data_IF_406176534781
#
_entry.id   IF_406176534781
#
_cell.length_a   1.000
_cell.length_b   1.000
_cell.length_c   1.000
_cell.angle_alpha   90.00
_cell.angle_beta   90.00
_cell.angle_gamma   90.00
#
_symmetry.space_group_name_H-M   'P 1'
#
loop_
_entity.id
_entity.type
_entity.pdbx_description
1 polymer ?
#
# COMPACT_ATOMS: atom_id res chain seq x y z
N UNK A 1 -3.54 -4.92 17.48
CA UNK A 1 -4.56 -5.33 16.67
C UNK A 1 -4.16 -6.10 15.71
N UNK A 2 -3.58 -7.42 15.44
CA UNK A 2 -3.31 -7.44 14.47
C UNK A 2 -4.00 -8.37 13.55
N UNK A 3 -4.29 -7.72 12.93
CA UNK A 3 -5.28 -8.00 11.81
C UNK A 3 -4.78 -8.28 10.81
N UNK A 4 -5.14 -9.52 10.25
CA UNK A 4 -4.05 -10.13 9.02
C UNK A 4 -4.22 -9.26 7.71
N UNK A 5 -2.90 -9.74 7.39
CA UNK A 5 -2.60 -9.26 5.69
C UNK A 5 -4.15 -9.81 4.77
N UNK A 6 -4.26 -8.85 4.33
CA UNK A 6 -4.96 -9.41 3.17
C UNK A 6 -4.27 -10.53 2.28
N UNK A 7 -5.33 -11.47 1.78
CA UNK A 7 -4.70 -12.84 1.15
C UNK A 7 -3.78 -12.76 -0.28
N UNK A 8 -2.75 -13.22 -0.13
CA UNK A 8 -2.32 -13.21 -1.19
C UNK A 8 -2.30 -12.80 -2.47
N UNK A 9 -3.55 -13.32 -2.72
CA UNK A 9 -4.15 -12.78 -4.07
C UNK A 9 -4.41 -11.39 -4.18
N UNK A 10 -4.98 -10.72 -2.83
CA UNK A 10 -5.69 -9.54 -2.82
C UNK A 10 -3.97 -8.84 -3.36
N UNK A 11 -3.24 -9.03 -2.60
CA UNK A 11 -1.82 -8.16 -2.94
C UNK A 11 -1.55 -8.82 -3.89
N UNK A 12 -1.69 -9.04 -4.59
CA UNK A 12 -1.10 -9.48 -5.75
C UNK A 12 -1.57 -8.89 -6.93
N UNK A 13 -3.08 -9.38 -6.68
CA UNK A 13 -4.01 -8.08 -7.35
C UNK A 13 -3.83 -6.54 -7.44
N UNK A 14 -3.81 -5.77 -6.06
CA UNK A 14 -3.27 -4.52 -5.72
C UNK A 14 -1.66 -4.10 -6.50
N UNK A 15 -0.94 -5.00 -5.91
CA UNK A 15 0.33 -4.78 -6.67
C UNK A 15 1.11 -5.08 -7.48
N UNK A 16 0.55 -6.03 -8.51
CA UNK A 16 1.17 -6.67 -9.59
C UNK A 16 1.23 -4.84 -11.02
N UNK A 17 -0.40 -4.48 -10.60
CA UNK A 17 -0.35 -3.00 -11.75
C UNK A 17 0.72 -2.37 -11.18
N UNK A 18 1.18 -2.08 -9.96
CA UNK A 18 1.84 -1.01 -9.83
C UNK A 18 3.64 -1.74 -10.18
N UNK A 19 3.86 -2.92 -10.25
CA UNK A 19 5.04 -3.03 -10.58
C UNK A 19 5.47 -3.38 -12.02
N UNK A 20 3.99 -3.62 -12.57
CA UNK A 20 4.31 -3.47 -14.24
C UNK A 20 4.34 -2.26 -14.27
N UNK A 21 3.96 -0.94 -13.83
CA UNK A 21 3.94 0.62 -14.29
C UNK A 21 5.14 0.99 -13.95
N UNK A 22 5.95 0.43 -12.64
CA UNK A 22 6.99 0.68 -12.30
C UNK A 22 8.22 0.41 -13.64
N UNK A 23 7.84 -1.09 -13.31
CA UNK A 23 9.02 -1.26 -14.48
C UNK A 23 8.42 -0.54 -16.15
N UNK A 24 7.87 -0.34 -16.79
CA UNK A 24 7.47 0.62 -17.84
C UNK A 24 8.37 2.02 -17.53
N UNK A 25 8.30 2.42 -16.05
CA UNK A 25 8.82 3.41 -16.16
C UNK A 25 10.47 3.69 -15.80
N UNK A 26 10.87 2.53 -15.47
CA UNK A 26 12.25 2.51 -15.37
C UNK A 26 12.91 1.83 -16.96
N UNK A 27 11.86 1.33 -17.87
CA UNK A 27 12.25 1.21 -19.08
C UNK A 27 12.56 2.24 -19.74
N UNK A 28 11.11 2.98 -19.32
CA UNK A 28 11.42 4.57 -20.50
C UNK A 28 12.64 5.41 -19.86
N UNK A 29 13.02 5.34 -18.78
CA UNK A 29 14.24 5.81 -17.97
C UNK A 29 15.44 5.32 -18.45
N UNK A 30 15.76 4.43 -18.26
CA UNK A 30 16.95 3.57 -18.77
C UNK A 30 16.89 3.85 -20.30
N UNK A 31 15.91 3.60 -21.21
CA UNK A 31 16.17 4.09 -22.65
C UNK A 31 16.88 5.10 -23.14
N UNK A 32 15.86 6.49 -22.08
CA UNK A 32 16.82 7.88 -22.28
C UNK A 32 17.77 7.87 -22.04
N UNK A 33 18.19 7.44 -21.09
CA UNK A 33 19.84 7.22 -20.49
C UNK A 33 20.77 6.80 -21.46
N UNK A 34 20.36 5.61 -21.85
CA UNK A 34 21.73 4.77 -23.07
C UNK A 34 21.17 4.94 -24.21
N UNK A 35 20.43 6.24 -24.73
CA UNK A 35 19.98 6.26 -25.97
C UNK A 35 19.49 5.57 -27.17
N UNK A 36 18.24 4.56 -26.31
CA UNK A 36 17.88 3.54 -27.23
C UNK A 36 16.34 3.39 -27.35
N UNK A 37 15.74 2.66 -28.03
CA UNK A 37 14.38 2.37 -28.01
C UNK A 37 13.72 1.77 -27.22
N UNK A 38 12.88 2.45 -26.45
CA UNK A 38 12.22 1.35 -25.61
C UNK A 38 11.31 0.29 -25.59
N UNK A 39 11.18 0.15 -27.10
CA UNK A 39 10.65 -1.26 -27.63
C UNK A 39 11.14 -2.02 -27.99
N UNK A 40 13.11 -1.91 -27.87
CA UNK A 40 14.37 -3.34 -28.32
C UNK A 40 14.53 -3.73 -26.93
N UNK A 41 13.82 -3.72 -25.84
CA UNK A 41 14.43 -4.12 -24.43
C UNK A 41 13.90 -5.36 -24.07
N UNK A 42 14.82 -6.30 -23.70
CA UNK A 42 14.15 -7.69 -23.09
C UNK A 42 14.44 -7.69 -21.88
N UNK A 43 13.42 -8.53 -20.63
CA UNK A 43 14.13 -8.22 -19.46
C UNK A 43 14.20 -9.64 -19.22
N UNK A 44 14.99 -9.81 -18.39
CA UNK A 44 15.39 -11.16 -18.14
C UNK A 44 15.70 -11.55 -16.72
N UNK A 45 14.88 -12.24 -15.75
CA UNK A 45 15.05 -12.36 -13.97
C UNK A 45 16.19 -13.62 -13.70
N UNK A 46 16.86 -13.30 -13.19
CA UNK A 46 17.59 -14.33 -12.23
C UNK A 46 16.90 -14.88 -11.14
N UNK A 47 16.57 -16.07 -11.10
CA UNK A 47 16.11 -16.61 -10.46
C UNK A 47 16.27 -17.24 -9.02
N UNK A 48 17.43 -18.22 -9.75
CA UNK A 48 18.35 -19.17 -9.64
C UNK A 48 19.37 -19.20 -10.29
N UNK A 49 21.00 -19.64 -9.63
CA UNK A 49 21.78 -19.72 -10.75
C UNK A 49 21.71 -20.90 -11.63
N UNK A 50 20.50 -21.53 -11.57
CA UNK A 50 20.05 -22.38 -13.03
C UNK A 50 18.90 -22.45 -13.32
N UNK A 51 18.62 -21.35 -13.57
CA UNK A 51 16.87 -20.55 -14.17
C UNK A 51 17.27 -19.17 -14.73
N UNK A 52 17.22 -19.36 -16.16
CA UNK A 52 16.82 -18.06 -16.90
C UNK A 52 15.40 -17.81 -17.46
N UNK A 53 14.33 -17.55 -16.46
CA UNK A 53 13.48 -17.06 -17.55
C UNK A 53 12.94 -15.67 -17.96
N UNK A 54 12.69 -15.71 -19.82
CA UNK A 54 11.69 -14.38 -19.59
C UNK A 54 10.19 -14.06 -18.69
N UNK A 55 10.18 -13.23 -18.17
CA UNK A 55 9.27 -13.03 -17.06
C UNK A 55 7.96 -13.55 -17.90
N UNK A 56 7.32 -14.53 -17.71
CA UNK A 56 6.33 -14.55 -18.32
C UNK A 56 5.13 -14.04 -17.26
N UNK A 57 3.87 -13.05 -17.65
CA UNK A 57 3.42 -12.32 -17.20
C UNK A 57 2.53 -12.40 -15.93
N UNK A 58 1.94 -13.61 -15.84
CA UNK A 58 1.30 -14.06 -14.28
C UNK A 58 2.23 -15.31 -13.73
N UNK A 59 2.46 -16.44 -14.13
CA UNK A 59 3.38 -17.38 -13.86
C UNK A 59 4.00 -17.54 -13.02
N UNK A 60 5.05 -16.84 -13.18
CA UNK A 60 6.93 -16.81 -12.20
C UNK A 60 6.85 -15.98 -11.10
N UNK A 61 5.48 -14.78 -11.39
CA UNK A 61 5.35 -13.87 -10.06
C UNK A 61 5.31 -14.07 -8.80
N UNK A 62 4.77 -15.46 -8.76
CA UNK A 62 4.27 -16.18 -7.41
C UNK A 62 5.47 -16.84 -6.63
N UNK A 63 6.53 -17.48 -7.72
CA UNK A 63 7.49 -18.00 -7.61
C UNK A 63 8.68 -17.12 -6.88
N UNK A 64 8.59 -15.86 -7.43
CA UNK A 64 10.30 -14.71 -6.48
C UNK A 64 8.88 -13.76 -5.96
N UNK A 65 7.80 -14.12 -5.35
CA UNK A 65 6.49 -13.19 -5.02
C UNK A 65 7.59 -12.45 -3.46
N UNK A 66 8.13 -13.52 -2.71
CA UNK A 66 8.54 -13.24 -1.30
C UNK A 66 9.94 -12.68 -1.78
N UNK A 67 10.61 -12.39 -2.44
CA UNK A 67 11.25 -11.50 -2.55
C UNK A 67 11.41 -10.15 -3.30
N UNK A 68 9.63 -10.21 -4.28
CA UNK A 68 9.54 -8.78 -4.43
C UNK A 68 8.96 -8.15 -2.38
N UNK A 69 8.22 -8.89 -2.03
CA UNK A 69 7.75 -8.89 -0.55
C UNK A 69 8.80 -7.91 -0.07
N UNK A 70 9.97 -8.71 0.19
CA UNK A 70 11.13 -8.30 1.11
C UNK A 70 11.63 -7.06 0.13
N UNK A 71 11.50 -6.80 -1.10
CA UNK A 71 11.84 -5.47 -1.68
C UNK A 71 11.05 -4.18 -1.11
N UNK A 72 9.61 -4.30 -1.37
CA UNK A 72 8.28 -3.87 -1.07
C UNK A 72 8.70 -3.16 0.65
N UNK A 73 9.06 -3.99 1.26
CA UNK A 73 9.56 -3.52 2.55
C UNK A 73 10.73 -2.95 2.89
N UNK A 74 12.01 -2.60 1.84
CA UNK A 74 12.93 -2.34 1.71
C UNK A 74 14.14 -2.85 2.45
N UNK A 75 13.88 -4.19 2.62
CA UNK A 75 14.54 -5.13 3.32
C UNK A 75 15.41 -6.06 2.26
N UNK A 76 14.92 -6.00 1.10
CA UNK A 76 15.92 -6.42 -0.22
C UNK A 76 16.05 -5.21 -0.72
N UNK A 77 17.02 -5.58 -1.85
CA UNK A 77 17.27 -4.39 -3.23
C UNK A 77 17.18 -5.36 -4.25
N UNK A 78 16.77 -4.93 -5.74
CA UNK A 78 16.48 -5.02 -6.71
C UNK A 78 17.63 -4.72 -7.49
N UNK A 79 18.70 -5.43 -8.25
CA UNK A 79 19.75 -4.99 -8.95
C UNK A 79 19.44 -5.57 -10.89
N UNK A 80 20.30 -4.46 -11.19
CA UNK A 80 19.91 -4.94 -12.81
C UNK A 80 21.58 -4.56 -13.54
N UNK A 81 21.87 -5.47 -14.50
CA UNK A 81 23.11 -5.29 -15.52
C UNK A 81 22.44 -5.06 -16.46
N UNK A 82 23.10 -3.87 -17.30
CA UNK A 82 22.07 -3.66 -18.90
C UNK A 82 23.63 -4.45 -19.50
N UNK A 83 22.80 -5.16 -20.63
CA UNK A 83 23.84 -5.42 -21.53
C UNK A 83 23.36 -4.81 -23.14
N UNK A 84 24.21 -3.82 -22.86
CA UNK A 84 24.35 -3.06 -24.49
C UNK A 84 24.34 -3.59 -25.75
N UNK A 85 23.54 -3.19 -26.63
CA UNK A 85 23.36 -3.83 -28.06
C UNK A 85 24.95 -3.64 -28.33
N UNK A 86 25.22 -4.86 -29.32
CA UNK A 86 26.18 -4.53 -29.98
C UNK A 86 26.40 -4.67 -31.26
N UNK A 87 26.73 -3.53 -31.99
CA UNK A 87 26.74 -3.71 -33.62
C UNK A 87 27.45 -4.68 -34.33
N UNK A 88 27.00 -5.35 -35.01
CA UNK A 88 27.46 -6.59 -35.91
C UNK A 88 26.23 -7.29 -36.94
N UNK A 89 26.48 -8.02 -37.55
CA UNK A 89 25.51 -8.86 -38.26
C UNK A 89 23.93 -9.22 -38.10
N UNK A 90 23.75 -8.91 -36.95
CA UNK A 90 22.67 -9.01 -36.49
C UNK A 90 22.79 -8.47 -35.26
N UNK A 91 21.33 -7.28 -35.17
CA UNK A 91 21.05 -6.63 -34.12
C UNK A 91 20.46 -7.09 -32.98
N UNK A 92 21.33 -7.07 -32.27
CA UNK A 92 21.36 -7.53 -30.76
C UNK A 92 20.86 -6.75 -29.63
N UNK A 93 19.27 -7.08 -29.68
CA UNK A 93 18.77 -6.08 -29.01
C UNK A 93 19.51 -5.94 -27.26
N UNK A 94 19.02 -4.88 -26.91
CA UNK A 94 19.90 -4.55 -25.19
C UNK A 94 18.47 -5.65 -24.51
N UNK A 95 19.95 -6.11 -23.36
CA UNK A 95 18.79 -6.85 -22.67
C UNK A 95 19.29 -6.41 -20.75
N UNK A 96 17.69 -6.33 -20.02
CA UNK A 96 17.78 -6.02 -18.52
C UNK A 96 18.18 -7.43 -17.76
N UNK A 97 18.94 -8.12 -17.00
CA UNK A 97 18.86 -8.57 -16.54
C UNK A 97 19.01 -8.02 -14.70
N UNK A 98 18.09 -8.58 -14.32
CA UNK A 98 16.86 -8.21 -13.19
C UNK A 98 17.91 -9.63 -11.87
N UNK A 99 17.83 -9.48 -10.74
CA UNK A 99 18.59 -10.29 -9.57
C UNK A 99 18.06 -9.32 -8.12
N UNK A 100 17.93 -10.22 -7.19
CA UNK A 100 17.84 -9.75 -6.22
C UNK A 100 19.16 -9.79 -5.17
N UNK A 101 20.25 -10.68 -5.92
CA UNK A 101 21.85 -10.24 -5.51
C UNK A 101 22.60 -10.70 -6.09
N UNK A 102 23.67 -10.00 -5.86
CA UNK A 102 24.73 -9.48 -7.34
C UNK A 102 25.55 -11.13 -6.93
N UNK A 103 26.29 -11.82 -6.36
CA UNK A 103 26.76 -12.54 -5.79
C UNK A 103 26.35 -13.82 -7.31
N UNK A 104 24.59 -14.12 -6.93
CA UNK A 104 23.76 -14.92 -7.71
C UNK A 104 23.84 -14.96 -9.15
N UNK A 105 24.22 -13.71 -9.57
CA UNK A 105 23.80 -13.15 -11.36
C UNK A 105 25.79 -13.27 -11.51
N UNK A 106 26.48 -13.16 -10.65
CA UNK A 106 28.20 -13.39 -10.96
C UNK A 106 28.37 -14.98 -11.46
N UNK A 107 27.51 -15.54 -10.12
CA UNK A 107 27.73 -16.88 -10.14
C UNK A 107 26.41 -17.82 -11.28
N UNK A 108 25.72 -17.32 -12.01
CA UNK A 108 25.00 -17.74 -13.07
C UNK A 108 25.68 -17.31 -14.32
N UNK A 109 25.88 -16.35 -14.53
CA UNK A 109 27.16 -16.00 -15.55
C UNK A 109 28.43 -16.33 -15.73
N UNK A 110 29.26 -16.70 -14.78
CA UNK A 110 30.33 -17.79 -14.41
C UNK A 110 30.07 -18.78 -15.21
N UNK A 111 28.93 -19.70 -15.21
CA UNK A 111 28.59 -20.69 -15.77
C UNK A 111 28.52 -20.89 -17.14
N UNK A 112 27.51 -19.77 -17.49
CA UNK A 112 27.36 -19.96 -19.14
C UNK A 112 28.36 -19.73 -20.38
N UNK A 113 28.13 -20.61 -21.31
CA UNK A 113 29.21 -20.39 -22.10
C UNK A 113 29.41 -19.02 -22.83
N UNK A 114 27.62 -18.60 -23.02
CA UNK A 114 27.42 -17.30 -23.93
C UNK A 114 27.56 -15.90 -22.47
N UNK A 115 28.11 -15.94 -22.18
CA UNK A 115 28.18 -15.32 -20.86
C UNK A 115 27.53 -13.55 -21.61
N UNK A 116 26.36 -13.03 -21.02
CA UNK A 116 26.49 -11.14 -21.51
C UNK A 116 27.60 -10.49 -21.22
N UNK A 117 27.90 -9.71 -22.65
CA UNK A 117 29.08 -8.97 -23.16
C UNK A 117 29.29 -8.09 -22.36
N UNK A 118 30.69 -7.88 -21.50
CA UNK A 118 31.15 -7.35 -20.82
C UNK A 118 30.29 -7.20 -19.47
N UNK A 119 29.46 -7.77 -19.23
CA UNK A 119 29.30 -8.30 -17.45
C UNK A 119 30.22 -7.99 -16.66
N UNK A 120 29.93 -7.23 -15.29
CA UNK A 120 30.82 -6.71 -14.88
C UNK A 120 29.99 -6.21 -12.77
N UNK A 121 30.87 -6.98 -11.97
CA UNK A 121 30.43 -6.49 -10.54
C UNK A 121 29.79 -4.88 -10.56
N UNK A 122 31.00 -4.10 -11.26
CA UNK A 122 31.00 -2.43 -11.28
C UNK A 122 29.44 -1.63 -11.89
N UNK A 123 29.41 -2.80 -13.34
CA UNK A 123 28.30 -2.04 -14.15
C UNK A 123 26.90 -2.68 -13.61
N UNK A 124 26.98 -3.31 -12.07
CA UNK A 124 25.86 -3.30 -11.53
C UNK A 124 25.13 -2.70 -10.75
N UNK A 125 23.65 -1.32 -11.49
CA UNK A 125 23.08 -0.41 -10.80
C UNK A 125 21.64 -1.44 -9.50
N UNK A 126 21.33 -0.22 -8.43
CA UNK A 126 20.50 -0.88 -7.57
C UNK A 126 18.93 0.14 -8.77
N UNK A 127 18.53 -0.71 -8.53
CA UNK A 127 16.94 -0.34 -8.52
C UNK A 127 16.55 0.67 -7.36
N UNK A 128 15.76 1.59 -7.67
CA UNK A 128 15.61 2.83 -6.82
C UNK A 128 14.38 1.68 -6.28
N UNK A 129 13.72 1.99 -4.68
CA UNK A 129 12.81 1.69 -4.45
C UNK A 129 11.79 2.00 -4.90
N UNK A 130 10.61 1.28 -5.11
CA UNK A 130 9.26 1.61 -5.45
C UNK A 130 8.56 2.06 -4.23
N UNK A 131 8.03 3.82 -4.13
CA UNK A 131 7.37 4.38 -3.15
C UNK A 131 5.86 3.79 -3.73
N UNK A 132 5.06 3.12 -2.62
CA UNK A 132 3.80 2.90 -2.50
C UNK A 132 2.85 3.93 -2.18
N UNK A 133 3.65 4.85 -1.39
CA UNK A 133 2.35 5.22 -0.53
C UNK A 133 1.59 6.26 -1.22
N UNK A 134 1.73 6.86 -2.57
CA UNK A 134 1.07 7.70 -3.06
C UNK A 134 -0.01 6.64 -3.54
N UNK A 135 0.13 5.47 -4.55
CA UNK A 135 -0.63 4.75 -5.02
C UNK A 135 -1.66 4.04 -3.44
N UNK A 136 -1.37 3.84 -2.64
CA UNK A 136 -2.11 3.64 -0.96
C UNK A 136 -3.00 4.72 -1.05
N UNK A 137 -2.75 5.69 -1.04
CA UNK A 137 -3.56 7.16 -0.82
C UNK A 137 -4.55 6.98 -1.94
N UNK A 138 -4.08 7.01 -3.47
CA UNK A 138 -4.99 6.75 -4.50
C UNK A 138 -6.17 6.17 -4.60
N UNK A 139 -5.89 5.10 -3.95
CA UNK A 139 -6.79 3.58 -3.63
C UNK A 139 -7.64 3.92 -2.99
N UNK A 140 -7.12 4.84 -2.05
CA UNK A 140 -8.20 5.08 -0.32
C UNK A 140 -9.12 6.01 -0.87
N UNK A 141 -8.53 7.17 -1.57
CA UNK A 141 -9.29 8.34 -1.80
C UNK A 141 -10.48 7.89 -3.41
N UNK A 142 -9.95 6.81 -4.12
CA UNK A 142 -10.97 6.56 -5.10
C UNK A 142 -12.31 5.51 -4.45
N UNK A 143 -11.52 4.78 -3.63
CA UNK A 143 -13.09 4.15 -2.53
C UNK A 143 -13.69 4.90 -2.20
N UNK A 144 -13.38 5.89 -1.50
CA UNK A 144 -14.38 7.14 -0.51
C UNK A 144 -15.25 7.79 -1.32
N UNK A 145 -14.84 8.26 -2.64
CA UNK A 145 -14.91 8.85 -3.94
C UNK A 145 -16.04 8.13 -4.51
N UNK A 146 -16.47 7.06 -4.12
CA UNK A 146 -17.56 6.44 -5.15
C UNK A 146 -18.89 5.85 -4.32
N UNK A 147 -19.65 7.03 -5.37
CA UNK A 147 -21.07 8.23 -5.21
C UNK A 147 -22.10 6.35 -4.97
N UNK A 148 -21.74 5.46 -5.35
CA UNK A 148 -22.62 4.38 -5.38
C UNK A 148 -22.85 3.52 -4.36
N UNK A 149 -21.81 3.58 -3.01
CA UNK A 149 -21.17 3.00 -1.79
C UNK A 149 -21.85 3.34 -0.72
N UNK A 150 -22.25 2.55 0.38
CA UNK A 150 -22.40 3.44 1.49
C UNK A 150 -21.16 3.65 2.36
N UNK A 151 -21.11 5.07 3.36
CA UNK A 151 -19.94 5.30 3.81
C UNK A 151 -19.72 4.27 4.88
N UNK A 152 -20.12 3.11 5.84
CA UNK A 152 -19.87 2.49 6.09
C UNK A 152 -19.02 1.01 5.23
N UNK A 153 -19.15 0.98 4.16
CA UNK A 153 -18.68 -0.12 3.27
C UNK A 153 -17.08 0.44 2.96
N UNK A 154 -17.36 2.00 2.30
CA UNK A 154 -15.96 2.41 1.72
C UNK A 154 -15.64 2.75 3.02
N UNK A 155 -15.55 2.95 3.90
CA UNK A 155 -14.26 3.05 5.32
C UNK A 155 -13.78 1.57 5.37
N UNK A 156 -14.70 0.58 5.31
CA UNK A 156 -14.51 -0.29 5.91
C UNK A 156 -13.29 -0.88 4.53
N UNK A 157 -13.68 -0.78 3.40
CA UNK A 157 -12.75 -1.15 2.30
C UNK A 157 -11.67 -0.58 2.47
N UNK A 158 -11.75 0.71 2.63
CA UNK A 158 -10.23 1.92 2.71
C UNK A 158 -9.24 1.34 4.09
N UNK A 159 -10.17 0.62 5.32
CA UNK A 159 -9.54 0.17 6.04
C UNK A 159 -8.15 -0.74 6.09
N UNK A 160 -8.93 -1.76 4.67
CA UNK A 160 -7.93 -2.80 4.19
C UNK A 160 -6.49 -2.56 4.06
N UNK A 161 -6.64 -0.91 3.50
CA UNK A 161 -5.44 -0.35 3.16
C UNK A 161 -4.22 -0.04 3.90
N UNK A 162 -5.29 0.25 5.25
CA UNK A 162 -4.39 0.29 6.28
C UNK A 162 -3.13 -0.79 6.90
N UNK A 163 -4.05 -1.94 6.85
CA UNK A 163 -2.96 -3.12 6.94
C UNK A 163 -1.80 -3.12 5.90
N UNK A 164 -2.23 -2.92 4.84
CA UNK A 164 -1.24 -2.86 3.59
C UNK A 164 -0.03 -2.32 3.84
N UNK A 165 -0.71 -0.62 3.98
CA UNK A 165 0.21 0.33 5.31
C UNK A 165 1.36 0.44 5.54
N UNK A 166 0.87 -0.42 7.30
CA UNK A 166 1.66 -0.80 8.04
C UNK A 166 1.83 -1.99 8.08
N UNK A 167 2.02 -2.44 7.01
CA UNK A 167 3.22 -3.91 6.78
C UNK A 167 4.21 -3.40 5.70
N UNK A 168 4.25 -2.20 4.81
CA UNK A 168 5.18 -2.33 3.77
C UNK A 168 5.59 -0.82 3.52
N UNK A 169 4.45 0.10 4.40
CA UNK A 169 5.10 1.63 4.23
C UNK A 169 6.65 1.39 5.52
N UNK A 170 7.43 2.47 5.12
CA UNK A 170 9.03 2.89 5.86
C UNK A 170 7.76 4.12 7.31
N UNK A 171 8.73 3.74 8.68
CA UNK A 171 7.95 4.93 9.64
C UNK A 171 7.25 6.15 9.15
N UNK A 172 8.20 6.45 7.82
CA UNK A 172 8.21 8.06 7.65
C UNK A 172 6.96 8.03 6.81
N UNK A 173 6.64 7.21 5.56
CA UNK A 173 5.23 7.02 4.73
C UNK A 173 4.03 6.64 5.94
N UNK A 174 4.07 5.64 6.73
CA UNK A 174 3.21 5.08 7.46
C UNK A 174 2.70 6.91 8.34
N UNK A 175 3.61 7.50 9.00
CA UNK A 175 3.16 8.74 9.40
C UNK A 175 2.57 9.36 8.31
N UNK A 176 2.48 10.16 6.87
CA UNK A 176 2.27 10.42 6.24
C UNK A 176 0.67 9.75 6.26
N UNK A 177 0.78 8.33 5.44
CA UNK A 177 -0.35 7.56 5.37
C UNK A 177 -1.42 7.89 6.69
N UNK A 178 -0.66 7.63 7.75
CA UNK A 178 -2.34 7.57 9.14
C UNK A 178 -2.58 9.01 9.31
N UNK A 179 -2.27 9.86 8.89
CA UNK A 179 -2.57 11.45 8.51
C UNK A 179 -3.22 11.69 7.34
N UNK A 180 -3.06 10.89 6.43
CA UNK A 180 -4.15 11.25 5.74
C UNK A 180 -5.09 10.57 5.34
N UNK A 181 -5.07 9.11 5.76
CA UNK A 181 -6.50 8.42 5.97
C UNK A 181 -7.07 9.05 7.39
N UNK A 182 -6.61 9.47 8.25
CA UNK A 182 -7.80 10.49 9.40
C UNK A 182 -8.41 11.10 8.99
N UNK A 183 -7.33 12.46 7.78
CA UNK A 183 -8.18 13.27 7.26
C UNK A 183 -9.08 12.74 6.38
N UNK A 184 -8.88 11.67 5.61
CA UNK A 184 -10.15 11.25 4.47
C UNK A 184 -10.87 10.57 5.30
N UNK A 185 -11.30 10.17 5.99
CA UNK A 185 -12.21 9.63 7.09
C UNK A 185 -12.44 10.82 8.02
N UNK A 186 -12.34 11.35 8.02
CA UNK A 186 -12.84 12.45 9.71
C UNK A 186 -14.23 12.75 9.13
N UNK A 187 -14.81 13.38 7.26
CA UNK A 187 -15.77 13.64 7.36
C UNK A 187 -17.02 12.63 7.54
N UNK A 188 -16.51 11.22 7.07
CA UNK A 188 -17.98 10.30 7.40
C UNK A 188 -17.82 9.95 8.69
N UNK A 189 -16.27 9.90 9.51
CA UNK A 189 -16.74 9.40 11.04
C UNK A 189 -17.43 10.81 11.83
N UNK A 190 -17.27 11.71 11.17
CA UNK A 190 -18.61 13.03 12.45
C UNK A 190 -19.59 12.61 11.66
N UNK A 191 -20.28 12.28 10.40
CA UNK A 191 -21.77 12.22 10.26
C UNK A 191 -22.46 11.16 10.36
N UNK A 192 -21.83 10.24 10.79
CA UNK A 192 -22.16 8.96 11.47
C UNK A 192 -21.93 8.68 13.16
N UNK A 193 -21.30 9.31 13.54
CA UNK A 193 -21.19 10.16 15.40
C UNK A 193 -22.75 10.71 15.37
N UNK A 194 -22.79 11.83 14.51
CA UNK A 194 -23.75 12.58 14.65
C UNK A 194 -25.59 11.76 14.25
N UNK A 195 -25.44 10.68 13.52
CA UNK A 195 -26.57 10.14 13.57
C UNK A 195 -26.66 8.81 14.37
N UNK A 196 -25.60 8.40 14.98
CA UNK A 196 -25.75 7.32 16.54
C UNK A 196 -26.34 8.24 17.43
N UNK A 197 -25.85 9.39 17.65
CA UNK A 197 -26.45 10.30 18.76
C UNK A 197 -28.04 10.22 19.22
N UNK A 198 -28.65 10.07 17.82
CA UNK A 198 -30.06 10.32 17.12
C UNK A 198 -30.77 8.78 17.67
N UNK A 199 -29.95 8.13 16.82
CA UNK A 199 -30.39 6.67 16.39
C UNK A 199 -30.50 5.37 18.13
N UNK A 200 -29.27 5.84 18.88
CA UNK A 200 -29.50 4.88 20.05
C UNK A 200 -30.81 5.47 21.38
N UNK A 201 -31.86 6.83 20.96
CA UNK A 201 -32.59 6.84 21.60
C UNK A 201 -34.06 6.76 20.22
N UNK A 202 -34.15 5.88 19.03
CA UNK A 202 -34.87 5.70 18.39
C UNK A 202 -35.17 4.72 18.63
N UNK A 203 -36.53 4.07 19.04
CA UNK A 203 -37.43 2.61 19.86
C UNK A 203 -37.91 1.83 18.23
N UNK A 204 -37.33 2.48 16.86
CA UNK A 204 -37.88 1.94 15.72
C UNK A 204 -36.66 1.21 15.36
N UNK A 205 -35.53 1.29 15.84
CA UNK A 205 -34.22 0.76 15.26
C UNK A 205 -33.93 -0.61 15.92
N UNK A 206 -33.49 -1.33 15.33
CA UNK A 206 -32.82 -2.79 16.40
C UNK A 206 -31.69 -2.37 16.95
N UNK A 207 -31.44 -3.03 18.45
CA UNK A 207 -30.46 -2.56 19.40
C UNK A 207 -29.53 -3.07 18.83
N UNK A 208 -29.07 -4.47 18.09
CA UNK A 208 -28.26 -5.05 17.96
C UNK A 208 -27.58 -4.29 16.12
N UNK A 209 -28.13 -3.24 15.60
CA UNK A 209 -27.56 -2.46 14.39
C UNK A 209 -27.21 -0.99 14.90
N UNK A 210 -27.66 -0.81 16.07
CA UNK A 210 -26.82 0.24 16.83
C UNK A 210 -25.76 -0.21 17.42
N UNK A 211 -25.44 -0.99 17.91
CA UNK A 211 -24.52 -1.59 18.73
C UNK A 211 -23.51 -1.74 17.49
N UNK A 212 -23.57 -2.50 16.40
CA UNK A 212 -22.52 -2.50 15.40
C UNK A 212 -22.06 -1.38 14.92
N UNK A 213 -22.64 -0.75 14.98
CA UNK A 213 -22.58 1.02 14.11
C UNK A 213 -21.27 1.53 15.45
N UNK A 214 -21.90 1.25 16.72
CA UNK A 214 -21.19 1.72 17.77
C UNK A 214 -19.63 1.25 18.07
N UNK A 215 -19.78 -0.42 18.03
CA UNK A 215 -18.18 -1.08 18.02
C UNK A 215 -17.56 -0.80 16.68
N UNK A 216 -18.03 0.01 15.73
CA UNK A 216 -17.36 0.20 14.41
C UNK A 216 -16.51 1.28 14.67
N UNK A 217 -17.70 2.50 15.01
CA UNK A 217 -17.42 3.98 15.35
C UNK A 217 -16.20 3.91 16.63
N UNK A 218 -16.19 2.78 17.34
CA UNK A 218 -15.57 3.21 18.60
C UNK A 218 -13.90 2.40 18.47
N UNK A 219 -13.87 1.49 17.27
CA UNK A 219 -12.35 1.30 16.81
C UNK A 219 -11.74 2.23 15.66
N UNK A 220 -12.94 2.98 15.12
CA UNK A 220 -12.19 4.31 14.83
C UNK A 220 -11.49 4.94 15.19
N UNK A 221 -12.48 5.88 16.31
CA UNK A 221 -12.35 7.08 17.55
C UNK A 221 -10.94 6.58 18.14
N UNK A 222 -10.72 5.19 18.76
CA UNK A 222 -9.68 4.73 19.45
C UNK A 222 -8.45 4.69 18.97
N UNK A 223 -8.23 4.66 17.54
CA UNK A 223 -7.11 4.67 16.87
C UNK A 223 -7.10 6.04 16.36
N UNK A 224 -7.46 6.63 15.97
CA UNK A 224 -7.26 8.11 15.24
C UNK A 224 -7.42 8.96 16.41
N UNK A 225 -8.41 8.87 17.18
CA UNK A 225 -8.85 10.53 18.05
C UNK A 225 -8.85 10.18 19.56
N UNK A 226 -8.38 8.98 19.81
CA UNK A 226 -7.90 8.94 21.09
C UNK A 226 -7.04 9.96 21.58
N UNK A 227 -7.29 10.37 23.07
CA UNK A 227 -6.34 11.53 23.38
C UNK A 227 -5.19 10.20 24.34
N UNK A 228 -4.14 10.89 24.63
CA UNK A 228 -3.11 10.32 25.62
C UNK A 228 -3.90 10.79 27.11
N UNK A 229 -4.63 11.53 27.28
CA UNK A 229 -5.48 11.39 28.56
C UNK A 229 -6.09 10.32 28.56
N UNK A 230 -5.96 9.27 30.23
CA UNK A 230 -6.41 8.22 30.36
C UNK A 230 -7.92 8.52 30.73
N UNK A 231 -7.89 8.93 31.35
CA UNK A 231 -9.60 9.80 31.74
C UNK A 231 -10.37 9.86 30.39
N UNK A 232 -9.88 10.53 29.19
CA UNK A 232 -10.41 10.80 27.94
C UNK A 232 -10.70 9.19 27.54
N UNK A 233 -9.57 8.70 27.50
CA UNK A 233 -9.73 7.16 26.77
C UNK A 233 -10.26 6.14 27.26
N UNK A 234 -10.56 6.52 28.93
CA UNK A 234 -11.96 5.82 29.53
C UNK A 234 -13.34 6.44 29.07
N UNK A 235 -13.67 7.31 28.36
CA UNK A 235 -14.57 8.09 28.20
C UNK A 235 -14.78 7.01 26.41
N UNK A 236 -14.10 7.04 25.59
CA UNK A 236 -14.18 6.33 24.68
C UNK A 236 -14.96 4.98 24.83
N UNK A 237 -14.08 3.92 25.63
CA UNK A 237 -14.59 2.66 26.28
C UNK A 237 -15.75 2.86 26.39
N UNK A 238 -17.18 4.18 26.82
CA UNK A 238 -18.01 3.91 27.46
C UNK A 238 -19.03 4.02 25.84
N UNK A 239 -18.16 4.19 24.21
CA UNK A 239 -19.48 4.05 23.56
C UNK A 239 -19.78 2.48 23.36
N UNK A 240 -19.64 1.51 24.22
CA UNK A 240 -19.52 0.43 23.74
C UNK A 240 -20.62 -0.44 25.15
N UNK A 241 -20.93 0.55 26.09
CA UNK A 241 -21.57 1.08 27.66
C UNK A 241 -22.94 0.46 27.08
N UNK A 242 -23.66 -0.47 27.76
CA UNK A 242 -25.22 -0.90 27.85
C UNK A 242 -26.36 0.49 28.46
N UNK A 243 -25.36 1.50 28.63
CA UNK A 243 -26.57 3.16 29.25
C UNK A 243 -26.18 3.76 28.43
N UNK A 244 -27.42 4.51 27.40
CA UNK A 244 -27.70 5.57 26.47
C UNK A 244 -26.97 6.42 27.16
N UNK A 245 -27.35 7.06 28.08
CA UNK A 245 -26.59 8.22 28.54
C UNK A 245 -25.01 8.58 28.68
N UNK A 246 -24.62 7.06 28.68
CA UNK A 246 -23.04 7.05 28.59
C UNK A 246 -22.67 6.93 27.03
N UNK A 247 -23.04 6.36 26.62
CA UNK A 247 -22.92 6.43 25.23
C UNK A 247 -23.02 7.68 24.31
N UNK A 248 -23.95 8.73 24.74
CA UNK A 248 -24.36 9.72 24.27
C UNK A 248 -23.23 10.97 24.63
N UNK A 249 -22.79 10.53 26.24
CA UNK A 249 -21.65 11.48 26.26
C UNK A 249 -20.25 10.76 25.86
N UNK A 250 -19.47 9.63 25.11
CA UNK A 250 -18.97 9.55 24.71
C UNK A 250 -18.71 9.99 22.92
N UNK A 251 -20.10 9.50 22.37
CA UNK A 251 -20.15 10.26 21.11
C UNK A 251 -20.25 11.78 21.07
N UNK A 252 -20.36 12.71 21.94
CA UNK A 252 -20.07 13.94 22.06
C UNK A 252 -18.20 14.31 22.13
N UNK A 253 -18.00 13.33 22.92
CA UNK A 253 -16.90 14.02 22.99
C UNK A 253 -15.77 13.39 21.80
N UNK A 254 -16.18 12.67 20.89
CA UNK A 254 -15.67 12.04 19.69
C UNK A 254 -16.18 12.95 18.58
N UNK A 255 -17.29 13.59 18.36
CA UNK A 255 -17.52 14.86 17.79
C UNK A 255 -16.61 16.06 18.26
N UNK A 256 -16.37 16.33 19.38
CA UNK A 256 -15.56 17.56 19.58
C UNK A 256 -13.95 17.47 19.05
N UNK A 257 -13.58 15.96 19.36
CA UNK A 257 -12.19 15.29 18.63
C UNK A 257 -12.46 15.66 16.89
N UNK A 258 -12.80 15.07 16.67
CA UNK A 258 -13.27 14.86 15.48
C UNK A 258 -13.28 16.59 14.90
N UNK A 259 -14.37 17.36 15.01
CA UNK A 259 -14.28 18.97 15.09
C UNK A 259 -13.29 19.77 14.96
N UNK A 260 -12.52 19.54 16.15
CA UNK A 260 -11.35 20.34 16.67
C UNK A 260 -9.97 19.68 15.79
N UNK A 261 -10.18 18.60 14.97
CA UNK A 261 -9.39 17.80 14.27
C UNK A 261 -9.22 18.88 12.87
N UNK A 262 -10.47 18.58 11.86
CA UNK A 262 -10.95 19.54 10.81
C UNK A 262 -10.30 20.64 10.49
N UNK A 263 -10.91 21.06 12.13
CA UNK A 263 -10.62 22.73 11.90
C UNK A 263 -9.06 23.18 11.90
N UNK A 264 -8.20 22.67 12.56
CA UNK A 264 -6.58 22.70 12.66
C UNK A 264 -6.09 21.90 11.50
N UNK A 265 -6.40 21.34 10.55
CA UNK A 265 -6.19 20.40 9.41
C UNK A 265 -6.76 21.62 8.14
N UNK A 266 -7.42 22.38 8.44
CA UNK A 266 -8.48 23.50 6.96
C UNK A 266 -9.06 22.64 6.04
N UNK A 267 -9.78 21.41 6.59
CA UNK A 267 -10.26 20.43 5.31
C UNK A 267 -11.70 20.97 5.71
N UNK A 268 -12.17 21.45 4.62
CA UNK A 268 -13.26 22.44 4.46
C UNK A 268 -14.73 21.34 4.98
N UNK A 269 -15.27 22.14 5.39
CA UNK A 269 -16.38 21.48 5.79
C UNK A 269 -17.80 21.67 4.31
N UNK A 270 -18.22 20.25 4.19
CA UNK A 270 -18.66 20.56 2.81
C UNK A 270 -20.19 21.22 3.00
#
# INVERSE_FOLDING_TARGET
MTDHLPAPETQILFFLPLVENYTKQLEFAFSKKNKQASSEHEWLFIIDENESGKFPKHYVIEKIWNQFILYLKNESKIYCFIEEQTAGLGVIKSKYWLFFSPKTANDFFTRQLDRPKGFSLKKIITIPFMNILTPIQEKVSTILDDGNSNPKIKISEAFQFLNIAEFYLLEEGLKEFDQFFRSAISFYLLSEVLLLQKDITNPNLSSGIVQKRLQYIFKLCWRYFRSDNELESNYYKKMISVTNSEVIKALKLAEKKIKDFREATKIPSP
#
